data_IF_292966627036
#
_entry.id   IF_292966627036
#
_cell.length_a   1.000
_cell.length_b   1.000
_cell.length_c   1.000
_cell.angle_alpha   90.00
_cell.angle_beta   90.00
_cell.angle_gamma   90.00
#
_symmetry.space_group_name_H-M   'P 1'
#
loop_
_entity.id
_entity.type
_entity.pdbx_description
1 polymer ?
#
# COMPACT_ATOMS: atom_id res chain seq x y z
N UNK A 1 -9.17 26.94 20.87
CA UNK A 1 -8.71 25.84 21.84
C UNK A 1 -7.70 25.12 22.37
N UNK A 2 -7.28 24.92 23.42
CA UNK A 2 -6.19 23.70 23.94
C UNK A 2 -6.85 22.84 23.34
N UNK A 3 -6.39 21.12 22.80
CA UNK A 3 -7.41 20.00 22.38
C UNK A 3 -6.58 19.67 23.55
N UNK A 4 -5.92 19.14 24.26
CA UNK A 4 -5.41 18.58 25.21
C UNK A 4 -5.08 19.52 26.18
N UNK A 5 -5.63 19.50 27.51
CA UNK A 5 -5.24 20.06 29.06
C UNK A 5 -4.60 19.53 29.95
N UNK A 6 -3.52 19.32 30.45
CA UNK A 6 -2.39 18.62 31.41
C UNK A 6 -2.64 19.61 32.72
N UNK A 7 -3.41 17.95 33.57
CA UNK A 7 -3.23 18.76 35.11
C UNK A 7 -2.85 18.26 36.11
N UNK A 8 -1.97 18.41 36.89
CA UNK A 8 -1.33 17.42 38.29
C UNK A 8 -2.34 17.06 39.36
N UNK A 9 -3.24 18.39 39.72
CA UNK A 9 -4.49 18.18 40.97
C UNK A 9 -5.48 18.81 40.21
N UNK A 10 -5.54 19.31 39.39
CA UNK A 10 -6.25 20.52 38.95
C UNK A 10 -7.81 19.77 38.54
N UNK A 11 -8.00 18.78 37.67
CA UNK A 11 -8.77 18.37 37.40
C UNK A 11 -9.83 17.30 38.39
N UNK A 12 -9.62 17.66 39.84
CA UNK A 12 -10.40 17.18 41.01
C UNK A 12 -11.33 18.35 41.08
N UNK A 13 -11.49 19.42 40.97
CA UNK A 13 -12.46 20.21 41.24
C UNK A 13 -12.55 21.63 40.49
N UNK A 14 -13.69 22.42 39.66
CA UNK A 14 -13.88 23.30 39.11
C UNK A 14 -13.65 23.63 37.85
N UNK A 15 -13.23 22.41 37.08
CA UNK A 15 -13.02 22.31 35.56
C UNK A 15 -14.37 21.88 34.80
N UNK A 16 -15.34 22.47 34.71
CA UNK A 16 -16.85 22.01 33.44
C UNK A 16 -16.37 21.97 32.22
N UNK A 17 -16.21 21.16 31.40
CA UNK A 17 -16.14 21.07 30.10
C UNK A 17 -16.92 19.59 29.64
N UNK A 18 -17.88 20.06 29.05
CA UNK A 18 -18.86 18.87 28.23
C UNK A 18 -18.42 18.29 27.28
N UNK A 19 -17.53 18.79 26.39
CA UNK A 19 -16.70 18.52 25.40
C UNK A 19 -15.88 17.22 25.80
N UNK A 20 -15.51 16.88 26.65
CA UNK A 20 -14.76 16.19 26.69
C UNK A 20 -14.91 14.53 26.62
N UNK A 21 -13.85 14.17 25.55
CA UNK A 21 -13.95 13.09 24.96
C UNK A 21 -13.07 12.02 25.54
N UNK A 22 -12.12 12.28 25.84
CA UNK A 22 -10.68 11.48 26.13
C UNK A 22 -10.25 11.92 27.54
N UNK A 23 -10.20 10.31 28.57
CA UNK A 23 -9.32 10.80 29.88
C UNK A 23 -8.26 10.09 29.73
N UNK A 24 -6.91 10.74 30.15
CA UNK A 24 -5.79 9.78 30.45
C UNK A 24 -5.46 9.91 31.43
N UNK A 25 -5.36 8.72 32.28
CA UNK A 25 -4.29 8.59 33.46
C UNK A 25 -3.18 7.84 33.47
N UNK A 26 -2.40 9.17 33.55
CA UNK A 26 -0.98 8.99 33.59
C UNK A 26 -0.01 9.22 34.58
N UNK A 27 -1.07 9.21 35.96
CA UNK A 27 -0.63 8.78 36.92
C UNK A 27 -1.64 7.75 37.90
N UNK A 28 -0.56 7.24 39.17
CA UNK A 28 -1.35 6.33 39.78
C UNK A 28 -2.33 7.32 41.03
N UNK A 29 -3.82 6.66 41.26
CA UNK A 29 -4.35 7.29 41.69
C UNK A 29 -4.62 6.51 43.18
N UNK A 30 -4.74 6.63 44.29
CA UNK A 30 -4.94 5.97 45.68
C UNK A 30 -6.33 6.22 46.22
N UNK A 31 -7.05 7.11 46.02
CA UNK A 31 -8.11 7.65 46.29
C UNK A 31 -9.26 7.55 45.29
N UNK A 32 -9.79 6.12 46.00
CA UNK A 32 -11.50 5.80 45.19
C UNK A 32 -12.74 7.06 44.74
N UNK A 33 -12.68 7.79 45.51
CA UNK A 33 -13.54 8.99 45.70
C UNK A 33 -12.81 10.19 44.32
N UNK A 34 -11.40 10.21 44.06
CA UNK A 34 -10.60 10.99 43.41
C UNK A 34 -11.13 10.07 41.84
N UNK A 35 -11.04 8.94 41.98
CA UNK A 35 -10.63 8.25 40.88
C UNK A 35 -12.07 8.49 40.24
N UNK A 36 -13.46 8.45 40.67
CA UNK A 36 -14.71 8.26 40.57
C UNK A 36 -15.28 9.63 40.15
N UNK A 37 -14.92 11.11 40.93
CA UNK A 37 -14.86 12.34 39.98
C UNK A 37 -14.06 12.36 39.30
N UNK A 38 -13.01 11.65 38.74
CA UNK A 38 -11.95 12.03 37.60
C UNK A 38 -12.59 11.39 36.06
N UNK A 39 -13.35 10.16 36.28
CA UNK A 39 -14.57 9.71 35.56
C UNK A 39 -15.69 10.14 35.17
N UNK A 40 -16.01 10.82 36.20
CA UNK A 40 -17.41 12.00 35.69
C UNK A 40 -17.16 12.88 35.28
N UNK A 41 -16.02 13.44 35.22
CA UNK A 41 -15.72 14.47 33.89
C UNK A 41 -15.83 13.88 32.95
N UNK A 42 -16.19 12.93 32.22
CA UNK A 42 -16.18 12.48 30.86
C UNK A 42 -17.39 12.26 31.14
N UNK A 43 -18.63 12.10 31.64
CA UNK A 43 -19.84 11.50 31.29
C UNK A 43 -20.47 12.92 31.00
N UNK A 44 -20.28 13.80 30.94
CA UNK A 44 -21.57 14.76 31.10
C UNK A 44 -21.92 14.61 29.35
N UNK A 45 -22.93 14.77 29.08
CA UNK A 45 -23.75 14.95 27.88
C UNK A 45 -23.30 16.25 27.00
N UNK A 46 -22.71 16.05 25.88
CA UNK A 46 -22.67 17.60 24.79
C UNK A 46 -23.84 17.44 23.52
N UNK A 47 -24.39 18.19 23.29
CA UNK A 47 -25.41 18.11 21.91
C UNK A 47 -24.60 18.16 20.91
N UNK A 48 -24.81 17.89 19.51
CA UNK A 48 -24.46 18.33 18.57
C UNK A 48 -22.67 18.51 17.98
N UNK A 49 -21.88 17.60 19.28
CA UNK A 49 -20.56 17.85 19.62
C UNK A 49 -19.75 17.63 18.36
N UNK A 50 -19.99 16.07 17.64
CA UNK A 50 -19.65 15.97 16.44
C UNK A 50 -20.29 16.85 14.66
N UNK A 51 -21.33 17.26 15.16
CA UNK A 51 -22.03 17.59 14.08
C UNK A 51 -23.47 17.82 14.06
N UNK A 52 -24.24 18.68 13.24
CA UNK A 52 -25.60 18.98 13.75
C UNK A 52 -26.66 17.49 14.16
N UNK A 53 -27.03 17.11 15.26
CA UNK A 53 -27.84 15.81 15.35
C UNK A 53 -26.85 14.57 16.01
N UNK A 54 -25.78 14.82 16.00
CA UNK A 54 -24.26 14.15 16.45
C UNK A 54 -24.23 14.76 17.77
N UNK A 55 -24.84 14.12 18.38
CA UNK A 55 -24.65 13.79 20.07
C UNK A 55 -23.47 13.21 20.89
N UNK A 56 -22.54 13.74 21.86
CA UNK A 56 -21.72 12.76 22.11
C UNK A 56 -22.42 11.62 23.16
N UNK A 57 -21.60 10.50 22.33
CA UNK A 57 -22.79 9.16 22.82
C UNK A 57 -21.72 8.75 24.17
N UNK A 58 -20.52 8.93 23.75
CA UNK A 58 -19.65 8.13 24.63
C UNK A 58 -18.01 8.91 24.96
N UNK A 59 -17.47 8.14 25.85
CA UNK A 59 -15.78 8.64 25.87
C UNK A 59 -15.06 7.86 26.33
N UNK A 60 -13.53 8.05 25.91
CA UNK A 60 -12.63 7.06 25.79
C UNK A 60 -11.50 7.13 27.14
N UNK A 61 -11.12 6.02 27.92
CA UNK A 61 -10.58 6.11 29.40
C UNK A 61 -8.90 5.78 28.63
N UNK A 62 -8.07 5.70 28.66
CA UNK A 62 -6.35 5.88 28.63
C UNK A 62 -5.60 5.40 29.85
N UNK A 63 -5.80 4.23 30.31
CA UNK A 63 -5.30 3.77 31.88
C UNK A 63 -3.81 3.28 31.47
N UNK A 64 -3.04 4.20 31.43
CA UNK A 64 -1.28 4.03 31.58
C UNK A 64 -1.17 3.65 32.75
N UNK A 65 -1.76 3.17 34.25
CA UNK A 65 -1.10 2.94 35.34
C UNK A 65 -1.94 2.31 36.04
N UNK A 66 -2.81 1.73 35.85
CA UNK A 66 -3.55 0.56 35.98
C UNK A 66 -4.49 0.33 37.41
N UNK A 67 -4.86 1.87 37.01
CA UNK A 67 -5.76 2.41 38.04
C UNK A 67 -7.10 1.67 38.11
N UNK A 68 -7.75 1.23 36.96
CA UNK A 68 -9.20 0.62 36.88
C UNK A 68 -8.98 -1.04 37.79
N UNK A 69 -7.77 -1.85 37.53
CA UNK A 69 -7.52 -2.99 38.03
C UNK A 69 -7.24 -2.60 39.89
N UNK A 70 -6.81 -1.60 39.74
CA UNK A 70 -6.37 -0.89 41.47
C UNK A 70 -7.80 -1.01 41.68
N UNK A 71 -8.39 -0.81 41.55
CA UNK A 71 -9.89 -0.04 42.08
C UNK A 71 -10.85 -1.07 42.07
N UNK A 72 -10.45 -2.22 41.05
CA UNK A 72 -11.48 -3.69 40.69
C UNK A 72 -12.21 -2.90 39.50
N UNK A 73 -12.47 -2.11 38.90
CA UNK A 73 -13.14 -1.87 38.05
C UNK A 73 -13.28 -1.97 36.30
N UNK A 74 -14.37 -2.79 36.35
CA UNK A 74 -13.99 -3.21 34.90
C UNK A 74 -15.10 -2.32 34.15
N UNK A 75 -14.29 -1.95 33.13
CA UNK A 75 -14.48 -0.89 32.05
C UNK A 75 -15.12 -1.71 30.71
N UNK A 76 -15.95 -1.32 29.33
CA UNK A 76 -16.04 -2.05 28.61
C UNK A 76 -14.76 -1.80 28.07
N UNK A 77 -13.70 -2.67 27.31
CA UNK A 77 -12.63 -3.06 26.90
C UNK A 77 -12.91 -3.03 25.79
N UNK A 78 -12.06 -1.55 25.17
CA UNK A 78 -12.53 -1.49 23.43
C UNK A 78 -10.80 -1.80 22.99
N UNK A 79 -11.26 -3.35 22.14
CA UNK A 79 -10.09 -3.65 21.61
C UNK A 79 -9.52 -2.40 20.65
N UNK A 80 -8.54 -2.09 20.48
CA UNK A 80 -7.65 -0.84 19.36
C UNK A 80 -8.06 -1.38 18.28
N UNK A 81 -9.21 -0.50 17.83
CA UNK A 81 -9.41 -1.04 15.96
C UNK A 81 -8.25 -1.00 15.14
N UNK A 82 -7.65 -2.21 14.89
CA UNK A 82 -6.79 -2.49 13.68
C UNK A 82 -6.68 -1.22 12.43
N UNK A 83 -7.48 -0.08 12.55
CA UNK A 83 -7.50 1.34 11.32
C UNK A 83 -6.36 1.37 11.16
N UNK A 84 -5.95 1.52 9.87
CA UNK A 84 -4.47 2.11 9.73
C UNK A 84 -4.67 3.53 9.76
N UNK A 85 -3.73 4.05 10.31
CA UNK A 85 -3.53 5.61 10.43
C UNK A 85 -3.59 6.48 8.99
N UNK A 86 -4.24 8.07 8.35
CA UNK A 86 -4.66 7.89 6.87
C UNK A 86 -2.29 8.13 6.46
N UNK A 87 -2.19 8.33 7.51
CA UNK A 87 -0.22 8.03 6.45
C UNK A 87 -0.20 6.76 6.21
N UNK A 88 -0.69 5.66 7.28
CA UNK A 88 -0.03 4.49 6.66
C UNK A 88 -1.06 3.51 5.41
N UNK A 89 -2.39 4.07 5.10
CA UNK A 89 -3.08 4.03 4.18
C UNK A 89 -2.65 4.96 2.81
N UNK A 90 -2.30 5.90 2.96
CA UNK A 90 -1.52 6.57 1.85
C UNK A 90 -0.03 5.82 1.35
N UNK A 91 0.72 5.32 2.21
CA UNK A 91 1.61 4.72 1.60
C UNK A 91 1.15 3.35 1.16
N UNK A 92 0.33 2.58 1.81
CA UNK A 92 -0.32 1.62 1.23
C UNK A 92 -0.81 1.54 -0.32
N UNK A 93 -1.73 2.41 -0.27
CA UNK A 93 -2.10 2.79 -1.93
C UNK A 93 -1.07 3.24 -3.18
N UNK A 94 0.09 3.90 -2.15
CA UNK A 94 0.93 4.36 -3.44
C UNK A 94 1.67 2.75 -3.37
N UNK A 95 2.10 1.91 -2.46
CA UNK A 95 2.89 0.80 -2.97
C UNK A 95 1.67 0.06 -3.97
N UNK A 96 0.63 -0.14 -4.21
CA UNK A 96 -0.17 -0.85 -4.57
C UNK A 96 0.05 -0.29 -6.01
N UNK A 97 -0.16 0.95 -6.45
CA UNK A 97 0.04 1.91 -7.53
C UNK A 97 1.36 1.78 -7.98
N UNK A 98 2.52 2.19 -7.41
CA UNK A 98 4.24 1.70 -7.88
C UNK A 98 3.99 0.49 -7.93
N UNK A 99 3.38 -0.82 -7.92
CA UNK A 99 3.96 -1.64 -8.02
C UNK A 99 2.63 -2.30 -9.37
N UNK A 100 1.86 -1.75 -9.89
CA UNK A 100 0.71 -2.10 -11.02
C UNK A 100 1.45 -1.30 -12.16
N UNK A 101 1.49 0.33 -11.95
CA UNK A 101 2.03 0.55 -12.50
C UNK A 101 3.38 -0.17 -13.59
N UNK A 102 3.88 -0.66 -12.88
CA UNK A 102 5.45 -1.44 -13.27
C UNK A 102 5.28 -2.18 -14.50
N UNK A 103 4.20 -2.91 -14.94
CA UNK A 103 3.65 -3.81 -16.20
C UNK A 103 3.79 -3.00 -17.43
N UNK A 104 4.38 -3.76 -18.49
CA UNK A 104 4.69 -3.08 -19.97
C UNK A 104 4.15 -2.41 -20.39
N UNK A 105 2.44 -2.67 -20.31
CA UNK A 105 1.30 -1.70 -20.47
C UNK A 105 1.62 -0.11 -20.14
N UNK A 106 1.76 -0.15 -19.20
CA UNK A 106 1.72 1.29 -18.01
C UNK A 106 3.07 2.07 -18.70
N UNK A 107 4.30 1.25 -18.43
CA UNK A 107 5.45 1.60 -18.95
C UNK A 107 6.00 2.23 -20.56
N UNK A 108 5.47 1.60 -21.50
CA UNK A 108 4.79 2.33 -22.56
C UNK A 108 4.57 4.08 -22.47
N UNK A 109 3.48 4.35 -21.75
CA UNK A 109 2.67 5.39 -21.39
C UNK A 109 3.52 6.03 -20.68
N UNK A 110 3.84 7.42 -21.07
CA UNK A 110 4.67 8.12 -20.91
C UNK A 110 4.58 8.54 -19.25
N UNK A 111 3.28 9.14 -18.97
CA UNK A 111 2.77 9.62 -17.89
C UNK A 111 2.80 8.82 -17.03
N UNK A 112 2.16 7.86 -17.53
CA UNK A 112 2.16 6.23 -15.99
C UNK A 112 3.62 5.71 -15.68
N UNK A 113 4.61 6.14 -16.55
CA UNK A 113 6.09 5.92 -16.44
C UNK A 113 6.56 6.87 -15.24
N UNK A 114 6.03 8.10 -15.67
CA UNK A 114 6.60 9.22 -14.81
C UNK A 114 6.10 9.21 -13.34
N UNK A 115 4.55 8.92 -13.10
CA UNK A 115 3.86 8.40 -11.97
C UNK A 115 4.61 7.80 -10.93
N UNK A 116 4.81 6.35 -11.83
CA UNK A 116 5.43 5.45 -11.57
C UNK A 116 7.37 6.07 -10.74
N UNK A 117 7.51 5.85 -11.06
CA UNK A 117 9.12 6.66 -10.93
C UNK A 117 8.79 7.58 -9.91
N UNK A 118 7.94 8.88 -9.80
CA UNK A 118 7.91 9.92 -8.69
C UNK A 118 7.44 9.39 -7.45
N UNK A 119 6.74 7.82 -7.24
CA UNK A 119 5.64 7.31 -6.39
C UNK A 119 7.31 6.46 -5.45
N UNK A 120 7.74 5.73 -6.33
CA UNK A 120 8.74 5.25 -5.84
C UNK A 120 10.10 6.11 -5.29
N UNK A 121 10.35 6.89 -6.18
CA UNK A 121 11.58 7.99 -4.90
C UNK A 121 10.49 8.67 -3.97
N UNK A 122 9.46 9.13 -3.93
CA UNK A 122 8.35 9.51 -2.83
C UNK A 122 8.91 7.96 -1.77
N UNK A 123 8.42 6.74 -1.71
CA UNK A 123 7.74 5.85 -1.05
C UNK A 123 9.70 5.54 -0.83
N UNK A 124 10.78 5.03 -1.59
CA UNK A 124 12.15 5.01 -1.28
C UNK A 124 12.56 6.13 0.06
N UNK A 125 12.20 7.47 0.06
CA UNK A 125 12.13 8.64 0.79
C UNK A 125 11.87 8.48 2.22
N UNK A 126 10.51 8.07 2.29
CA UNK A 126 9.76 7.35 3.50
C UNK A 126 10.05 6.43 4.14
N UNK A 127 10.56 5.50 3.25
CA UNK A 127 11.34 4.35 4.22
C UNK A 127 12.99 4.34 4.71
N UNK A 128 13.46 5.16 4.18
CA UNK A 128 14.78 5.97 4.43
C UNK A 128 15.00 6.50 5.96
N UNK A 129 14.16 7.62 5.19
CA UNK A 129 13.82 8.22 6.65
C UNK A 129 13.38 7.61 8.29
N UNK A 130 12.85 6.50 8.07
CA UNK A 130 12.79 5.25 9.54
C UNK A 130 13.98 5.19 10.18
N UNK A 131 14.11 6.06 11.48
CA UNK A 131 15.28 6.19 12.12
C UNK A 131 15.40 5.22 13.15
N UNK A 132 17.14 4.29 12.68
CA UNK A 132 17.10 2.68 13.13
C UNK A 132 17.42 3.14 14.86
N UNK A 133 17.50 3.98 15.62
CA UNK A 133 17.03 4.49 17.08
C UNK A 133 15.81 3.74 17.47
N UNK A 134 14.48 4.08 16.64
CA UNK A 134 12.94 3.61 16.92
C UNK A 134 13.38 2.69 17.66
N UNK A 135 12.57 1.63 19.44
CA UNK A 135 12.55 1.12 19.25
C UNK A 135 11.14 0.08 18.53
N UNK A 136 10.44 0.53 18.00
CA UNK A 136 8.97 -0.01 17.60
C UNK A 136 9.99 -0.10 16.20
N UNK A 137 10.68 0.30 15.30
CA UNK A 137 11.68 -0.13 13.99
C UNK A 137 12.65 -1.54 14.07
N UNK A 138 12.97 -2.17 15.54
CA UNK A 138 13.73 -2.91 15.45
C UNK A 138 13.53 -4.24 15.36
N UNK A 139 12.22 -4.57 15.28
CA UNK A 139 11.51 -5.99 14.67
C UNK A 139 11.23 -6.12 12.67
N UNK A 140 11.42 -4.86 12.44
CA UNK A 140 11.11 -4.39 10.82
C UNK A 140 12.41 -4.63 10.04
N UNK A 141 13.73 -4.26 11.20
CA UNK A 141 14.67 -3.99 10.24
C UNK A 141 14.96 -4.70 9.03
N UNK A 142 15.23 -5.73 9.18
CA UNK A 142 14.95 -7.12 7.89
C UNK A 142 14.04 -6.51 6.89
N UNK A 143 12.92 -6.06 7.08
CA UNK A 143 12.27 -5.05 5.66
C UNK A 143 12.59 -4.22 5.22
N UNK A 144 12.88 -3.07 6.35
CA UNK A 144 13.56 -1.86 5.92
C UNK A 144 14.49 -2.04 5.44
N UNK A 145 16.12 -2.62 6.26
CA UNK A 145 17.34 -1.87 5.55
C UNK A 145 17.37 -2.61 3.76
N UNK A 146 16.71 -3.55 3.27
CA UNK A 146 17.05 -3.52 1.69
C UNK A 146 16.24 -2.57 1.17
N UNK A 147 15.19 -1.91 1.37
CA UNK A 147 14.92 -0.77 1.01
C UNK A 147 15.27 0.67 1.18
N UNK A 148 16.21 0.48 1.67
CA UNK A 148 17.34 1.85 1.63
C UNK A 148 18.25 2.11 0.75
N UNK A 149 18.10 0.85 -0.01
CA UNK A 149 19.69 1.15 -1.44
C UNK A 149 18.19 1.21 -2.46
N UNK A 150 18.18 2.19 -3.27
CA UNK A 150 17.74 2.65 -4.04
C UNK A 150 17.49 1.30 -5.14
N UNK A 151 18.20 0.62 -5.56
CA UNK A 151 17.98 -0.62 -6.34
C UNK A 151 17.09 -1.46 -6.35
N UNK A 152 16.78 -1.58 -5.14
CA UNK A 152 15.58 -2.58 -4.36
C UNK A 152 14.34 -2.20 -4.70
N UNK A 153 14.53 -1.18 -5.04
CA UNK A 153 12.95 -0.16 -5.70
C UNK A 153 12.67 -0.47 -7.13
N UNK A 154 13.85 -0.76 -7.76
CA UNK A 154 13.75 -1.04 -9.46
C UNK A 154 12.31 -1.85 -9.99
N UNK A 155 12.66 -2.92 -9.08
CA UNK A 155 10.73 -4.02 -9.46
C UNK A 155 10.72 -4.40 -7.92
N UNK A 156 9.39 -4.42 -7.04
CA UNK A 156 8.84 -4.61 -6.27
C UNK A 156 7.73 -5.61 -6.67
N UNK A 157 8.03 -7.17 -6.31
CA UNK A 157 7.47 -8.17 -6.22
C UNK A 157 6.06 -8.22 -5.47
N UNK A 158 4.90 -8.78 -5.28
CA UNK A 158 3.69 -8.76 -4.61
C UNK A 158 4.51 -9.28 -2.95
N UNK A 159 4.98 -10.01 -2.74
CA UNK A 159 5.83 -10.08 -1.66
C UNK A 159 6.19 -9.28 -0.97
N UNK A 160 7.02 -8.10 -1.66
CA UNK A 160 7.50 -7.22 -1.59
C UNK A 160 6.37 -5.62 -0.72
N UNK A 161 5.82 -6.01 -2.07
CA UNK A 161 4.79 -5.00 -0.96
C UNK A 161 4.49 -5.55 -0.08
N UNK A 162 3.61 -6.46 -0.06
CA UNK A 162 2.75 -7.30 1.44
C UNK A 162 3.72 -6.70 2.74
N UNK A 163 5.05 -7.27 2.04
CA UNK A 163 6.38 -7.10 3.50
C UNK A 163 5.98 -5.32 3.85
N UNK A 164 6.18 -4.88 2.80
CA UNK A 164 6.52 -3.60 3.27
C UNK A 164 4.89 -2.57 4.03
N UNK A 165 3.67 -3.05 3.59
CA UNK A 165 2.73 -2.41 3.96
C UNK A 165 2.70 -2.38 5.32
N UNK A 166 3.36 -3.93 6.15
CA UNK A 166 3.41 -4.02 7.47
C UNK A 166 4.16 -2.81 8.27
N UNK A 167 4.94 -2.27 7.48
CA UNK A 167 6.05 -1.06 8.57
C UNK A 167 4.82 0.58 8.16
N UNK A 168 4.25 0.45 7.79
CA UNK A 168 3.26 1.77 7.38
C UNK A 168 3.08 2.36 8.42
N UNK A 169 2.81 1.99 9.37
CA UNK A 169 2.23 2.84 10.69
C UNK A 169 4.05 3.23 11.67
N UNK A 170 5.10 2.65 10.94
CA UNK A 170 6.56 3.49 11.35
C UNK A 170 6.82 4.57 10.55
N UNK A 171 5.96 4.79 9.23
CA UNK A 171 5.72 6.20 8.30
C UNK A 171 6.26 6.82 9.17
N UNK A 172 7.18 8.53 9.05
CA UNK A 172 6.72 9.27 9.68
C UNK A 172 5.80 10.19 9.18
N UNK A 173 4.62 10.66 10.04
CA UNK A 173 3.43 11.25 9.35
C UNK A 173 4.12 13.20 9.18
N UNK A 174 3.46 13.06 7.81
CA UNK A 174 3.87 13.99 6.76
C UNK A 174 2.74 15.65 7.85
N UNK A 175 3.21 17.12 7.79
CA UNK A 175 2.70 18.01 8.33
C UNK A 175 1.64 18.43 7.16
N UNK A 176 1.46 17.69 6.26
CA UNK A 176 -0.30 17.67 5.72
C UNK A 176 -0.92 17.78 5.95
N UNK A 177 -2.29 18.44 6.05
CA UNK A 177 -3.54 18.94 6.44
C UNK A 177 -4.36 17.27 6.10
N UNK A 178 -5.02 16.94 7.42
CA UNK A 178 -5.64 15.73 7.71
C UNK A 178 -7.09 15.31 6.31
N UNK A 179 -7.63 16.75 6.09
CA UNK A 179 -8.41 16.87 4.39
C UNK A 179 -7.46 16.47 3.30
N UNK A 180 -6.59 17.10 3.43
CA UNK A 180 -5.62 16.93 2.30
C UNK A 180 -5.26 15.26 2.05
N UNK A 181 -5.14 14.66 2.96
CA UNK A 181 -4.51 12.92 3.07
C UNK A 181 -5.67 12.29 3.06
N UNK A 182 -6.89 12.81 3.56
CA UNK A 182 -8.12 12.17 3.05
C UNK A 182 -8.47 12.37 1.65
N UNK A 183 -8.48 13.18 1.35
CA UNK A 183 -8.94 13.69 -0.08
C UNK A 183 -8.02 13.02 -0.73
N UNK A 184 -6.46 12.93 -0.88
CA UNK A 184 -5.38 12.34 -1.40
C UNK A 184 -5.91 10.62 -1.74
N UNK A 185 -6.59 10.02 -0.27
CA UNK A 185 -6.88 8.88 -0.11
C UNK A 185 -7.74 8.18 -1.56
N UNK A 186 -9.04 9.14 -1.25
CA UNK A 186 -10.04 9.04 -2.34
C UNK A 186 -9.50 9.11 -3.91
N UNK A 187 -8.66 9.87 -4.12
CA UNK A 187 -8.14 10.21 -5.08
C UNK A 187 -7.39 8.51 -5.58
N UNK A 188 -6.36 8.39 -5.45
CA UNK A 188 -5.24 7.72 -5.64
C UNK A 188 -6.36 6.13 -5.31
N UNK A 189 -6.83 5.89 -4.28
CA UNK A 189 -8.49 4.96 -4.85
C UNK A 189 -9.25 4.84 -6.44
N UNK A 190 -9.45 5.89 -6.97
CA UNK A 190 -10.16 6.47 -8.02
C UNK A 190 -9.06 5.57 -9.28
N UNK A 191 -7.47 5.89 -9.15
CA UNK A 191 -6.69 5.97 -10.06
C UNK A 191 -5.95 4.74 -9.87
N UNK A 192 -6.34 3.72 -8.54
CA UNK A 192 -5.93 2.33 -8.05
C UNK A 192 -7.06 1.64 -9.19
N UNK A 193 -8.22 1.62 -8.88
CA UNK A 193 -9.59 1.30 -10.03
C UNK A 193 -8.94 0.95 -11.00
N UNK A 194 -8.77 2.39 -12.07
CA UNK A 194 -8.62 2.38 -13.31
C UNK A 194 -7.33 1.13 -13.95
N UNK A 195 -6.22 1.45 -13.05
CA UNK A 195 -4.80 0.34 -13.07
C UNK A 195 -5.27 -0.89 -13.26
N UNK A 196 -6.60 -1.22 -11.65
CA UNK A 196 -6.51 -2.51 -11.52
C UNK A 196 -7.65 -2.86 -11.61
N UNK A 197 -8.78 -3.68 -12.23
CA UNK A 197 -10.02 -4.12 -12.79
C UNK A 197 -10.39 -4.65 -12.00
N UNK A 198 -10.09 -5.13 -11.34
CA UNK A 198 -10.42 -6.03 -9.87
C UNK A 198 -10.62 -5.22 -8.61
N UNK A 199 -10.71 -3.89 -8.51
CA UNK A 199 -10.70 -3.04 -7.60
C UNK A 199 -11.79 -2.29 -8.09
N UNK A 200 -12.94 -2.07 -7.09
CA UNK A 200 -14.06 -1.46 -7.37
C UNK A 200 -14.06 -0.01 -7.04
N UNK A 201 -14.36 1.11 -7.70
CA UNK A 201 -14.73 2.20 -7.38
C UNK A 201 -15.95 2.18 -6.72
N UNK A 202 -16.38 2.28 -5.41
CA UNK A 202 -17.26 2.40 -4.47
C UNK A 202 -17.83 3.67 -4.74
N UNK A 203 -18.40 5.02 -3.84
CA UNK A 203 -18.91 6.06 -3.69
C UNK A 203 -18.18 7.12 -4.28
N UNK A 204 -16.65 6.73 -4.08
CA UNK A 204 -15.48 7.73 -4.42
C UNK A 204 -15.82 9.04 -5.20
N UNK A 205 -16.09 8.65 -6.49
CA UNK A 205 -16.25 9.46 -7.53
C UNK A 205 -17.18 10.20 -7.07
N UNK A 206 -18.27 9.86 -6.51
CA UNK A 206 -19.54 10.82 -5.93
C UNK A 206 -18.65 11.61 -4.93
N UNK A 207 -18.08 11.39 -3.48
CA UNK A 207 -16.97 12.29 -3.15
C UNK A 207 -16.49 13.23 -3.84
N UNK A 208 -15.70 13.44 -4.83
CA UNK A 208 -15.09 14.26 -5.33
C UNK A 208 -16.16 15.06 -5.71
N UNK A 209 -17.24 14.47 -6.59
CA UNK A 209 -18.32 15.67 -7.26
C UNK A 209 -18.83 16.02 -6.02
N UNK A 210 -19.31 15.88 -4.94
CA UNK A 210 -19.35 16.54 -3.66
C UNK A 210 -18.95 17.80 -3.45
N UNK A 211 -17.94 17.09 -3.14
CA UNK A 211 -16.56 18.15 -2.79
C UNK A 211 -16.38 19.32 -4.10
N UNK A 212 -16.40 18.74 -4.86
CA UNK A 212 -16.29 20.04 -6.01
C UNK A 212 -17.62 20.98 -5.88
N UNK A 213 -18.53 20.52 -5.54
CA UNK A 213 -20.06 21.24 -5.69
C UNK A 213 -20.19 21.77 -4.54
N UNK A 214 -19.17 21.96 -3.45
CA UNK A 214 -19.31 23.01 -2.48
C UNK A 214 -17.90 23.72 -2.60
N UNK A 215 -17.24 23.22 -3.22
CA UNK A 215 -15.73 24.13 -3.82
C UNK A 215 -16.62 25.29 -4.44
N UNK A 216 -17.34 25.20 -5.58
CA UNK A 216 -17.96 25.94 -6.61
C UNK A 216 -18.73 26.83 -5.72
N UNK A 217 -19.34 26.66 -4.40
CA UNK A 217 -20.20 27.50 -4.02
C UNK A 217 -19.32 28.38 -3.48
N UNK A 218 -17.80 28.09 -3.03
CA UNK A 218 -16.98 29.48 -2.29
C UNK A 218 -16.10 30.19 -3.53
N UNK A 219 -16.95 30.57 -5.16
CA UNK A 219 -16.17 31.11 -5.83
C UNK A 219 -15.89 32.55 -5.42
N UNK A 220 -16.50 33.05 -4.18
CA UNK A 220 -15.71 34.80 -3.77
C UNK A 220 -14.44 34.51 -3.53
N UNK A 221 -13.57 33.19 -3.10
CA UNK A 221 -12.46 32.76 -2.54
C UNK A 221 -11.57 33.06 -3.67
N UNK A 222 -10.52 33.52 -3.80
CA UNK A 222 -9.21 34.03 -5.16
C UNK A 222 -8.59 32.53 -5.20
N UNK A 223 -7.92 31.96 -4.28
CA UNK A 223 -7.80 30.58 -4.65
C UNK A 223 -8.66 29.34 -5.37
N UNK A 224 -9.94 29.38 -4.85
CA UNK A 224 -11.05 28.77 -5.42
C UNK A 224 -11.17 29.10 -6.94
N UNK A 225 -11.47 30.65 -7.47
CA UNK A 225 -11.66 30.59 -9.04
C UNK A 225 -10.73 30.61 -9.67
N UNK A 226 -9.58 30.53 -9.31
CA UNK A 226 -7.83 30.52 -9.65
C UNK A 226 -8.22 28.64 -10.28
N UNK A 227 -8.87 27.98 -9.66
CA UNK A 227 -9.39 26.17 -9.91
C UNK A 227 -10.82 26.38 -10.69
N UNK A 228 -11.34 27.02 -10.71
CA UNK A 228 -12.77 26.85 -10.90
C UNK A 228 -13.26 26.12 -11.94
N UNK A 229 -12.58 25.93 -13.16
CA UNK A 229 -12.20 25.09 -14.15
C UNK A 229 -12.03 24.18 -14.08
N UNK A 230 -11.25 23.41 -13.34
CA UNK A 230 -10.99 22.01 -12.78
C UNK A 230 -12.47 21.74 -12.11
N UNK A 231 -12.54 22.60 -10.90
CA UNK A 231 -14.27 22.08 -10.20
C UNK A 231 -15.27 22.22 -11.17
N UNK A 232 -15.85 22.21 -12.30
CA UNK A 232 -16.43 22.48 -12.85
C UNK A 232 -16.28 21.34 -13.98
N UNK A 233 -15.06 21.21 -14.48
CA UNK A 233 -14.92 19.65 -14.97
C UNK A 233 -15.48 18.39 -14.47
N UNK A 234 -14.78 18.31 -13.25
CA UNK A 234 -14.95 17.14 -12.27
C UNK A 234 -16.26 16.55 -12.02
N UNK A 235 -17.67 17.76 -11.63
CA UNK A 235 -18.49 17.67 -11.76
C UNK A 235 -19.69 17.35 -12.79
N UNK A 236 -18.88 16.73 -14.33
CA UNK A 236 -19.58 16.86 -15.37
C UNK A 236 -19.41 15.29 -15.77
N UNK A 237 -20.23 14.58 -16.11
CA UNK A 237 -20.45 13.18 -16.42
C UNK A 237 -19.16 12.96 -17.64
N UNK A 238 -19.09 13.55 -18.22
CA UNK A 238 -18.63 13.30 -19.41
C UNK A 238 -16.60 13.36 -19.09
N UNK A 239 -16.15 13.77 -17.85
CA UNK A 239 -15.10 13.38 -17.57
C UNK A 239 -15.14 12.22 -17.07
N UNK A 240 -16.03 11.52 -16.61
CA UNK A 240 -15.44 10.48 -15.65
C UNK A 240 -15.71 9.41 -17.02
N UNK A 241 -16.21 9.65 -17.96
CA UNK A 241 -16.08 8.77 -18.95
C UNK A 241 -15.23 8.52 -19.59
N UNK A 242 -14.11 9.68 -19.62
CA UNK A 242 -13.08 9.40 -20.58
C UNK A 242 -11.94 9.76 -19.59
N UNK A 243 -12.36 8.95 -18.31
CA UNK A 243 -10.85 9.72 -17.09
C UNK A 243 -9.65 9.04 -17.13
N UNK A 244 -8.55 9.78 -17.37
CA UNK A 244 -7.37 9.04 -17.27
C UNK A 244 -6.10 9.48 -15.87
N UNK A 245 -5.06 8.59 -16.05
CA UNK A 245 -4.15 8.88 -14.56
C UNK A 245 -4.22 10.46 -14.72
N UNK A 246 -3.32 11.11 -15.89
CA UNK A 246 -2.88 12.17 -15.86
C UNK A 246 -3.86 13.16 -15.44
N UNK A 247 -5.49 13.24 -16.00
CA UNK A 247 -6.26 13.91 -15.22
C UNK A 247 -6.72 13.72 -14.22
N UNK A 248 -6.85 12.39 -13.69
CA UNK A 248 -6.83 12.16 -12.09
C UNK A 248 -5.79 12.68 -10.99
N UNK A 249 -4.64 12.34 -11.57
CA UNK A 249 -3.31 13.11 -10.78
C UNK A 249 -3.55 14.49 -10.66
N UNK A 250 -4.08 15.45 -11.90
CA UNK A 250 -4.00 16.59 -12.18
C UNK A 250 -4.99 17.23 -11.19
N UNK A 251 -6.41 16.68 -10.98
CA UNK A 251 -7.15 16.57 -10.17
C UNK A 251 -7.13 16.59 -8.94
N UNK A 252 -5.92 15.61 -8.21
CA UNK A 252 -5.71 15.78 -7.07
C UNK A 252 -4.68 16.74 -6.82
N UNK A 253 -4.14 17.10 -7.26
CA UNK A 253 -2.48 18.24 -6.95
C UNK A 253 -3.02 19.77 -6.94
N UNK A 254 -4.16 19.89 -7.87
CA UNK A 254 -4.70 20.82 -7.56
C UNK A 254 -6.26 21.31 -6.85
N UNK A 255 -6.91 20.10 -6.42
CA UNK A 255 -8.16 19.99 -5.18
C UNK A 255 -7.56 20.19 -4.03
N UNK A 256 -6.21 19.33 -3.73
CA UNK A 256 -5.94 18.85 -2.49
C UNK A 256 -5.40 20.08 -1.84
N UNK A 257 -4.96 21.29 -2.24
CA UNK A 257 -4.71 22.59 -1.49
C UNK A 257 -6.02 23.49 -1.30
N UNK A 258 -6.95 23.15 -1.43
CA UNK A 258 -8.13 23.69 -1.18
C UNK A 258 -9.35 22.97 -0.42
N UNK A 259 -8.94 21.86 -0.33
CA UNK A 259 -9.81 20.73 0.65
C UNK A 259 -9.92 21.52 2.06
N UNK A 260 -8.94 21.65 2.17
CA UNK A 260 -8.72 22.82 3.71
C UNK A 260 -10.20 24.26 3.97
N UNK A 261 -10.55 24.09 2.88
CA UNK A 261 -11.56 25.33 2.58
C UNK A 261 -13.21 25.18 3.15
N UNK A 262 -12.73 23.76 3.14
CA UNK A 262 -14.21 22.74 3.66
C UNK A 262 -14.34 22.86 5.08
N UNK A 263 -13.40 22.98 6.32
CA UNK A 263 -13.82 23.65 7.49
C UNK A 263 -14.41 24.58 7.89
N UNK A 264 -14.66 25.48 7.21
CA UNK A 264 -15.10 26.58 7.86
C UNK A 264 -16.41 26.73 6.87
N UNK A 265 -17.65 25.85 7.88
CA UNK A 265 -18.63 26.11 7.19
C UNK A 265 -19.07 27.18 8.44
N UNK A 266 -20.03 28.38 8.05
CA UNK A 266 -20.46 28.69 9.65
C UNK A 266 -21.80 28.26 9.17
N UNK A 267 -21.92 27.37 10.57
CA UNK A 267 -23.04 26.26 10.39
C UNK A 267 -23.04 25.05 11.66
N UNK A 268 -21.46 24.74 11.54
CA UNK A 268 -21.43 23.76 12.72
C UNK A 268 -21.41 22.06 11.75
N UNK A 269 -21.48 22.22 10.26
CA UNK A 269 -21.34 20.81 9.66
C UNK A 269 -19.97 20.84 9.25
N UNK A 270 -19.37 20.21 10.11
CA UNK A 270 -17.70 19.32 9.85
C UNK A 270 -18.39 18.70 8.16
N UNK A 271 -17.55 18.58 7.44
CA UNK A 271 -17.56 17.69 6.41
C UNK A 271 -16.39 16.30 6.96
N UNK A 272 -17.03 15.68 7.59
CA UNK A 272 -16.35 14.53 7.99
C UNK A 272 -16.96 13.57 6.93
N UNK A 273 -15.46 13.42 5.80
CA UNK A 273 -15.27 12.68 4.91
C UNK A 273 -15.16 11.39 5.86
N UNK A 274 -16.12 9.93 6.77
CA UNK A 274 -15.74 9.02 6.96
C UNK A 274 -15.90 8.01 5.86
N UNK A 275 -14.74 7.89 5.53
CA UNK A 275 -14.27 6.33 4.76
C UNK A 275 -14.04 5.46 5.55
N UNK A 276 -15.37 5.01 5.98
CA UNK A 276 -15.52 3.29 6.13
C UNK A 276 -14.94 2.51 5.35
N UNK A 277 -13.67 2.02 5.62
CA UNK A 277 -13.25 0.85 5.31
C UNK A 277 -14.68 -0.48 5.20
N UNK A 278 -15.07 -0.66 4.19
CA UNK A 278 -16.44 -1.50 4.40
C UNK A 278 -15.23 -2.87 4.06
N UNK A 279 -15.33 -3.55 5.45
CA UNK A 279 -15.31 -4.71 5.96
C UNK A 279 -16.93 -5.25 5.71
N UNK A 280 -17.12 -6.19 4.84
CA UNK A 280 -18.79 -6.28 4.90
C UNK A 280 -18.66 -7.31 6.50
N UNK A 281 -18.79 -6.80 7.50
CA UNK A 281 -19.52 -7.81 8.72
C UNK A 281 -21.13 -8.03 7.66
N UNK A 282 -21.08 -9.42 7.21
CA UNK A 282 -22.33 -9.69 7.05
C UNK A 282 -23.03 -10.55 8.07
N UNK A 283 -24.48 -9.68 8.83
CA UNK A 283 -25.02 -9.69 9.78
C UNK A 283 -25.53 -10.98 9.15
N UNK A 284 -25.40 -11.80 9.97
CA UNK A 284 -26.18 -13.59 9.61
C UNK A 284 -25.76 -14.58 9.07
N UNK A 285 -25.61 -15.33 9.45
CA UNK A 285 -25.67 -17.08 9.02
C UNK A 285 -24.65 -17.51 8.65
N UNK A 286 -24.13 -18.57 10.10
CA UNK A 286 -23.07 -19.31 9.82
C UNK A 286 -21.69 -19.01 9.66
N UNK A 287 -20.73 -19.52 10.03
CA UNK A 287 -19.10 -19.41 10.21
C UNK A 287 -18.59 -19.87 8.44
N UNK A 288 -19.08 -18.64 7.46
CA UNK A 288 -18.77 -18.84 6.30
C UNK A 288 -16.98 -18.09 6.67
N UNK A 289 -15.92 -19.04 6.96
CA UNK A 289 -14.46 -18.80 6.90
C UNK A 289 -14.14 -17.80 6.09
N UNK A 290 -13.92 -16.78 6.69
CA UNK A 290 -13.11 -15.45 5.28
C UNK A 290 -12.26 -16.07 4.08
N UNK A 291 -13.05 -16.23 3.02
CA UNK A 291 -12.33 -16.37 2.25
C UNK A 291 -11.42 -15.33 1.57
N UNK A 292 -10.56 -15.41 2.28
CA UNK A 292 -9.19 -14.88 1.93
C UNK A 292 -9.23 -15.59 -0.26
N UNK A 293 -9.04 -14.09 -0.91
CA UNK A 293 -8.76 -14.13 -2.28
C UNK A 293 -7.60 -15.08 -1.98
N UNK A 294 -7.96 -15.57 -3.54
CA UNK A 294 -6.26 -17.13 -3.74
C UNK A 294 -5.08 -16.37 -3.98
N UNK A 295 -4.78 -15.72 -4.64
CA UNK A 295 -3.90 -14.36 -4.35
C UNK A 295 -3.04 -14.46 -3.17
N UNK A 296 -4.38 -13.71 -2.31
CA UNK A 296 -3.88 -13.60 -0.91
C UNK A 296 -3.34 -14.87 -0.17
N UNK A 297 -4.12 -16.19 -0.52
CA UNK A 297 -3.79 -17.37 0.18
C UNK A 297 -2.15 -17.96 -0.24
N UNK A 298 -1.75 -17.70 -1.44
CA UNK A 298 -0.36 -18.08 -1.95
C UNK A 298 0.39 -17.20 -1.35
N UNK A 299 0.36 -15.67 -1.35
CA UNK A 299 0.90 -14.87 -0.39
C UNK A 299 1.59 -14.69 0.72
N UNK A 300 0.28 -15.09 1.35
CA UNK A 300 0.80 -15.47 2.81
C UNK A 300 1.51 -16.85 2.54
N UNK A 301 1.09 -17.96 2.20
CA UNK A 301 2.19 -18.98 1.95
C UNK A 301 3.83 -19.07 2.18
N UNK A 302 3.55 -17.92 0.83
CA UNK A 302 4.86 -17.45 0.26
C UNK A 302 5.98 -16.84 1.82
N UNK A 303 5.11 -16.41 1.94
CA UNK A 303 5.69 -15.10 3.60
C UNK A 303 6.25 -16.36 4.88
N UNK A 304 5.51 -17.39 4.39
CA UNK A 304 5.44 -18.18 5.90
C UNK A 304 6.97 -19.00 5.43
N UNK A 305 6.80 -19.55 4.60
CA UNK A 305 7.84 -20.78 3.71
C UNK A 305 8.89 -19.85 3.14
N UNK A 306 9.21 -19.34 3.30
CA UNK A 306 10.20 -18.25 2.63
C UNK A 306 11.87 -19.33 2.92
N UNK A 307 12.18 -19.99 3.77
CA UNK A 307 13.16 -20.84 3.84
C UNK A 307 13.26 -22.28 3.16
N UNK A 308 11.89 -22.73 2.79
CA UNK A 308 11.73 -23.60 1.73
C UNK A 308 13.45 -24.23 0.67
N UNK A 309 13.78 -24.73 0.60
CA UNK A 309 14.30 -25.45 -0.63
C UNK A 309 14.16 -24.90 -2.09
N UNK A 310 12.72 -25.51 -2.30
CA UNK A 310 12.42 -25.17 -3.35
C UNK A 310 12.15 -24.26 -3.51
N UNK A 311 11.70 -23.10 -3.23
CA UNK A 311 11.26 -21.79 -3.07
C UNK A 311 13.09 -20.59 -3.43
N UNK A 312 13.89 -21.02 -2.36
CA UNK A 312 15.09 -21.07 -2.99
C UNK A 312 15.90 -20.76 -3.99
N UNK A 313 15.62 -22.46 -4.59
CA UNK A 313 15.86 -22.58 -6.30
C UNK A 313 15.45 -21.54 -7.12
N UNK A 314 14.10 -21.73 -7.08
CA UNK A 314 13.26 -20.87 -7.63
C UNK A 314 13.92 -19.18 -7.72
N UNK A 315 14.55 -18.61 -6.66
CA UNK A 315 14.78 -17.33 -6.35
C UNK A 315 16.19 -17.20 -6.97
N UNK A 316 17.02 -17.85 -6.86
CA UNK A 316 18.42 -18.52 -6.87
C UNK A 316 18.78 -18.94 -8.45
N UNK A 317 17.86 -19.02 -8.79
CA UNK A 317 18.24 -19.82 -10.62
C UNK A 317 18.29 -21.25 -10.83
N UNK A 318 18.77 -22.38 -9.65
CA UNK A 318 19.06 -23.75 -9.57
C UNK A 318 17.67 -24.71 -10.14
N UNK A 319 18.33 -25.58 -10.63
CA UNK A 319 17.94 -26.25 -11.50
C UNK A 319 16.47 -26.94 -10.66
N UNK A 320 15.01 -27.13 -10.85
CA UNK A 320 13.71 -27.73 -10.25
C UNK A 320 14.13 -29.16 -10.80
N UNK A 321 13.58 -30.39 -9.80
CA UNK A 321 13.31 -31.52 -10.16
C UNK A 321 11.73 -31.65 -9.97
N UNK A 322 11.76 -32.89 -11.43
CA UNK A 322 10.25 -33.28 -11.48
C UNK A 322 9.54 -33.51 -9.68
N UNK A 323 10.04 -34.09 -9.03
CA UNK A 323 9.84 -33.80 -7.36
C UNK A 323 9.49 -32.14 -6.84
N UNK A 324 9.88 -31.55 -7.30
CA UNK A 324 10.19 -29.89 -6.90
C UNK A 324 8.68 -29.79 -7.44
N UNK A 325 8.47 -29.82 -9.05
CA UNK A 325 7.30 -29.55 -9.08
C UNK A 325 5.84 -29.97 -8.97
N UNK A 326 6.35 -31.03 -9.32
CA UNK A 326 4.97 -31.66 -8.65
C UNK A 326 4.53 -31.67 -7.22
N UNK A 327 5.58 -31.31 -6.02
CA UNK A 327 4.60 -30.64 -5.09
C UNK A 327 4.10 -29.13 -5.14
N UNK A 328 5.00 -28.27 -6.10
CA UNK A 328 4.24 -27.44 -5.84
C UNK A 328 2.72 -27.11 -6.58
N UNK A 329 2.70 -27.86 -7.52
CA UNK A 329 1.20 -28.28 -8.09
C UNK A 329 0.31 -28.49 -7.10
N UNK A 330 0.68 -29.57 -6.50
CA UNK A 330 -0.34 -30.37 -5.57
C UNK A 330 -0.49 -29.04 -4.58
N UNK A 331 0.73 -28.56 -3.78
CA UNK A 331 0.06 -27.11 -3.21
C UNK A 331 -0.42 -25.87 -3.16
N UNK A 332 -0.38 -25.97 -4.87
CA UNK A 332 -0.79 -24.59 -5.18
C UNK A 332 -2.76 -25.54 -5.45
N UNK A 333 -2.40 -26.23 -5.78
CA UNK A 333 -3.89 -26.88 -6.40
C UNK A 333 -4.80 -27.27 -5.20
N UNK A 334 -4.33 -28.36 -4.97
CA UNK A 334 -5.36 -29.03 -3.84
C UNK A 334 -5.15 -28.12 -2.22
N UNK A 335 -3.98 -27.70 -1.72
CA UNK A 335 -3.49 -26.94 -0.37
C UNK A 335 -4.32 -25.16 -0.35
N UNK A 336 -3.65 -24.86 -0.58
CA UNK A 336 -4.29 -23.45 -1.00
C UNK A 336 -5.52 -22.70 -2.30
N UNK A 337 -5.88 -23.47 -2.73
CA UNK A 337 -7.41 -23.65 -3.60
C UNK A 337 -7.24 -24.20 -4.58
N UNK A 338 -8.08 -24.10 -5.74
CA UNK A 338 -8.14 -25.22 -6.91
C UNK A 338 -7.38 -24.92 -7.94
N UNK A 339 -6.98 -25.77 -8.85
CA UNK A 339 -6.17 -25.50 -10.13
C UNK A 339 -7.27 -24.40 -11.08
N UNK A 340 -8.45 -24.95 -10.87
CA UNK A 340 -9.49 -23.49 -11.58
C UNK A 340 -9.02 -22.07 -10.93
N UNK A 341 -8.93 -21.68 -9.78
CA UNK A 341 -8.61 -20.30 -9.02
C UNK A 341 -7.43 -20.27 -9.78
N UNK A 342 -5.80 -20.99 -9.82
CA UNK A 342 -5.18 -20.27 -10.30
C UNK A 342 -5.00 -19.87 -11.77
N UNK A 343 -5.81 -21.02 -12.58
CA UNK A 343 -6.22 -20.78 -14.06
C UNK A 343 -6.87 -19.23 -14.51
N UNK A 344 -7.54 -19.04 -13.76
CA UNK A 344 -8.77 -17.35 -13.25
C UNK A 344 -7.33 -16.59 -13.17
N UNK A 345 -6.57 -16.86 -12.00
CA UNK A 345 -5.76 -15.78 -11.91
C UNK A 345 -4.83 -15.10 -13.17
N UNK A 346 -4.07 -16.59 -13.48
CA UNK A 346 -3.13 -16.49 -14.76
C UNK A 346 -3.81 -16.58 -16.22
N UNK A 347 -5.00 -16.32 -15.99
CA UNK A 347 -5.12 -15.97 -17.60
C UNK A 347 -4.67 -14.83 -18.19
N UNK A 348 -4.45 -15.00 -19.58
CA UNK A 348 -3.64 -14.26 -20.12
C UNK A 348 -2.10 -13.94 -19.87
N UNK A 349 -1.50 -14.58 -18.76
CA UNK A 349 -0.28 -14.75 -18.58
C UNK A 349 0.56 -15.26 -19.36
N UNK A 350 2.08 -14.70 -19.31
CA UNK A 350 2.70 -15.70 -19.72
C UNK A 350 3.18 -17.08 -18.97
N UNK A 351 2.95 -17.16 -17.94
CA UNK A 351 3.49 -18.13 -16.69
C UNK A 351 1.69 -18.89 -16.47
N UNK A 352 1.10 -18.91 -17.29
CA UNK A 352 -0.12 -19.46 -17.12
C UNK A 352 0.06 -21.19 -16.75
N UNK A 353 1.19 -21.74 -17.35
CA UNK A 353 1.25 -22.89 -17.22
C UNK A 353 2.27 -23.57 -16.53
N UNK A 354 2.87 -22.77 -15.99
CA UNK A 354 4.45 -23.13 -14.69
C UNK A 354 4.13 -22.00 -13.48
N UNK A 355 3.70 -23.13 -12.48
CA UNK A 355 3.51 -22.26 -11.21
C UNK A 355 5.31 -22.25 -10.68
N UNK A 356 6.06 -22.18 -11.17
CA UNK A 356 7.44 -21.89 -10.71
C UNK A 356 7.51 -20.70 -11.38
N UNK A 357 7.00 -20.44 -12.65
CA UNK A 357 7.67 -18.81 -12.82
C UNK A 357 6.39 -18.01 -12.36
N UNK A 358 5.37 -18.31 -11.91
CA UNK A 358 3.84 -18.11 -11.37
C UNK A 358 4.49 -16.94 -9.95
N UNK A 359 5.51 -18.21 -9.01
CA UNK A 359 5.86 -17.93 -7.94
C UNK A 359 7.39 -16.85 -7.78
N UNK A 360 8.05 -16.80 -9.37
CA UNK A 360 8.76 -15.48 -9.22
C UNK A 360 8.65 -14.86 -9.81
N UNK A 361 6.81 -14.13 -9.61
CA UNK A 361 6.48 -13.00 -9.76
C UNK A 361 5.91 -12.70 -8.66
N UNK A 362 5.64 -13.18 -7.98
CA UNK A 362 4.85 -12.57 -6.13
C UNK A 362 5.80 -13.02 -5.93
N UNK A 363 7.07 -13.80 -5.25
CA UNK A 363 8.17 -13.87 -4.59
C UNK A 363 9.48 -12.66 -5.14
N UNK A 364 9.68 -12.69 -5.91
CA UNK A 364 10.61 -12.14 -6.92
C UNK A 364 11.76 -12.90 -7.03
N UNK A 365 12.72 -12.56 -7.64
CA UNK A 365 14.26 -13.15 -8.23
C UNK A 365 15.52 -12.44 -7.32
N UNK A 366 16.42 -13.38 -7.37
CA UNK A 366 17.72 -12.92 -6.57
C UNK A 366 18.99 -12.12 -7.87
N UNK A 367 18.24 -11.00 -8.42
CA UNK A 367 19.41 -10.35 -9.37
C UNK A 367 20.64 -10.79 -8.84
N UNK A 368 21.14 -9.83 -7.66
CA UNK A 368 22.60 -10.85 -7.91
C UNK A 368 23.02 -12.36 -8.35
N UNK A 369 22.43 -13.00 -7.82
CA UNK A 369 22.79 -14.31 -8.25
C UNK A 369 22.56 -14.79 -9.80
N UNK A 370 21.32 -14.02 -10.29
CA UNK A 370 21.55 -14.30 -11.93
C UNK A 370 22.43 -12.94 -12.47
N UNK A 371 23.18 -12.25 -11.99
CA UNK A 371 24.33 -11.70 -12.62
C UNK A 371 25.57 -12.49 -12.47
N UNK A 372 25.65 -13.02 -11.04
CA UNK A 372 27.19 -14.03 -10.86
C UNK A 372 26.37 -14.97 -12.00
N UNK A 373 25.54 -15.98 -12.80
CA UNK A 373 25.47 -17.05 -13.36
C UNK A 373 25.78 -16.24 -14.33
N UNK A 374 25.32 -15.19 -14.78
CA UNK A 374 25.70 -14.68 -16.29
C UNK A 374 27.05 -14.22 -16.50
N UNK A 375 28.33 -13.79 -15.04
CA UNK A 375 29.54 -13.95 -15.50
C UNK A 375 30.20 -14.90 -15.85
N UNK A 376 29.15 -16.49 -15.61
CA UNK A 376 30.23 -17.66 -15.95
C UNK A 376 30.24 -17.44 -17.29
N UNK A 377 29.28 -16.84 -17.99
CA UNK A 377 29.22 -17.12 -19.49
C UNK A 377 30.08 -16.21 -20.07
N UNK A 378 31.39 -14.98 -19.47
CA UNK A 378 31.94 -14.30 -19.72
C UNK A 378 33.36 -14.18 -19.32
N UNK A 379 34.28 -15.71 -19.82
CA UNK A 379 35.40 -15.72 -19.09
C UNK A 379 36.77 -14.24 -19.82
N UNK A 380 36.92 -13.51 -18.61
CA UNK A 380 37.27 -12.60 -18.15
C UNK A 380 37.38 -11.59 -19.10
N UNK A 381 36.05 -11.19 -19.44
CA UNK A 381 35.36 -9.77 -19.61
C UNK A 381 35.09 -9.29 -18.93
N UNK A 382 35.32 -8.00 -18.82
CA UNK A 382 34.17 -7.18 -17.78
C UNK A 382 33.20 -6.46 -18.91
N UNK A 383 31.77 -6.74 -18.42
CA UNK A 383 30.72 -5.92 -18.96
C UNK A 383 30.66 -4.33 -19.38
N UNK A 384 30.47 -4.04 -20.61
CA UNK A 384 30.63 -2.75 -20.43
C UNK A 384 29.09 -2.24 -19.91
N UNK A 385 28.90 -0.97 -19.46
CA UNK A 385 27.90 -0.13 -18.41
C UNK A 385 26.59 -0.35 -19.88
N UNK A 386 26.48 -0.32 -21.03
CA UNK A 386 25.45 -0.70 -22.01
C UNK A 386 25.24 -2.29 -21.56
N UNK A 387 25.86 -3.39 -21.79
CA UNK A 387 25.41 -4.57 -21.37
C UNK A 387 25.29 -4.98 -20.16
N UNK A 388 25.13 -3.98 -18.79
CA UNK A 388 25.22 -4.06 -17.68
C UNK A 388 23.64 -3.95 -17.57
N UNK A 389 23.30 -2.68 -17.81
CA UNK A 389 21.71 -2.24 -18.50
C UNK A 389 21.05 -2.95 -18.83
N UNK A 390 21.74 -3.21 -19.85
CA UNK A 390 20.65 -4.30 -20.70
C UNK A 390 19.95 -5.57 -19.80
N UNK A 391 21.27 -6.61 -19.16
CA UNK A 391 20.63 -7.42 -18.44
C UNK A 391 19.84 -6.95 -17.43
N UNK A 392 19.95 -5.55 -16.98
CA UNK A 392 19.18 -5.19 -16.25
C UNK A 392 17.75 -5.46 -16.14
N UNK A 393 17.63 -4.69 -17.59
CA UNK A 393 16.50 -5.06 -18.04
C UNK A 393 16.10 -6.32 -18.71
N UNK A 394 16.88 -7.17 -18.63
CA UNK A 394 16.00 -9.05 -18.35
C UNK A 394 15.82 -9.16 -17.51
N UNK A 395 16.59 -8.60 -16.48
CA UNK A 395 15.94 -9.46 -14.95
C UNK A 395 14.27 -8.52 -14.80
N UNK A 396 14.61 -7.31 -14.92
CA UNK A 396 13.30 -6.67 -15.21
C UNK A 396 12.41 -7.41 -15.40
N UNK A 397 12.16 -7.73 -17.02
CA UNK A 397 11.21 -8.58 -17.65
C UNK A 397 11.25 -10.04 -16.49
N UNK A 398 12.31 -10.83 -16.10
CA UNK A 398 12.04 -12.13 -16.06
C UNK A 398 10.71 -11.61 -14.29
N UNK A 399 11.16 -10.71 -13.50
CA UNK A 399 10.40 -10.25 -12.52
C UNK A 399 9.55 -10.13 -12.76
N UNK A 400 8.91 -9.87 -13.74
CA UNK A 400 7.52 -9.43 -14.61
C UNK A 400 6.53 -10.13 -15.05
N UNK A 401 7.08 -11.25 -15.67
CA UNK A 401 6.54 -11.97 -16.25
C UNK A 401 6.91 -13.57 -15.97
N UNK A 402 8.04 -13.35 -14.91
CA UNK A 402 8.31 -14.81 -14.08
C UNK A 402 9.60 -15.61 -15.20
N UNK A 403 9.19 -15.74 -16.39
CA UNK A 403 10.15 -15.98 -17.10
C UNK A 403 10.73 -15.38 -18.39
N UNK A 404 11.74 -16.15 -19.31
CA UNK A 404 11.85 -15.37 -20.44
C UNK A 404 12.68 -16.49 -21.59
N UNK A 405 12.30 -16.10 -22.95
CA UNK A 405 12.88 -16.98 -23.82
C UNK A 405 13.09 -16.30 -25.14
N UNK A 406 13.95 -16.72 -25.78
CA UNK A 406 14.56 -15.76 -26.80
C UNK A 406 13.25 -15.14 -28.07
N UNK A 407 12.61 -15.69 -27.81
CA UNK A 407 10.88 -14.66 -28.79
C UNK A 407 10.69 -13.99 -27.89
N UNK A 408 11.16 -13.54 -26.69
CA UNK A 408 10.68 -12.38 -26.08
C UNK A 408 11.50 -11.26 -26.59
N UNK A 409 12.34 -11.40 -26.59
CA UNK A 409 13.62 -9.89 -27.38
C UNK A 409 12.71 -9.45 -28.49
N UNK A 410 11.55 -9.50 -29.25
CA UNK A 410 11.05 -9.32 -29.71
C UNK A 410 9.62 -8.01 -29.28
N UNK A 411 9.74 -8.52 -28.17
CA UNK A 411 8.58 -7.88 -27.41
C UNK A 411 9.03 -6.69 -26.41
N UNK A 412 8.05 -5.49 -26.66
CA UNK A 412 8.48 -4.59 -25.14
C UNK A 412 8.49 -4.96 -23.90
N UNK A 413 9.32 -4.16 -22.96
CA UNK A 413 9.96 -3.79 -23.38
C UNK A 413 11.62 -3.38 -23.88
N UNK A 414 11.76 -4.96 -24.28
CA UNK A 414 13.22 -5.73 -24.69
C UNK A 414 13.21 -5.38 -26.25
N UNK A 415 12.21 -5.28 -27.03
CA UNK A 415 12.43 -5.11 -28.24
C UNK A 415 13.34 -3.83 -28.87
N UNK A 416 13.61 -2.92 -27.71
CA UNK A 416 13.95 -1.55 -28.54
C UNK A 416 15.57 -1.28 -28.03
N UNK A 417 15.96 -2.59 -27.47
CA UNK A 417 17.38 -2.58 -27.15
C UNK A 417 18.03 -3.42 -28.00
N UNK A 418 19.14 -2.55 -28.36
CA UNK A 418 19.73 -2.92 -29.75
C UNK A 418 20.70 -4.14 -29.01
N UNK A 419 20.09 -5.61 -29.18
CA UNK A 419 21.33 -6.62 -28.34
C UNK A 419 22.35 -6.88 -29.26
N UNK A 420 21.95 -7.40 -30.75
CA UNK A 420 22.87 -7.72 -31.36
C UNK A 420 24.44 -6.50 -31.53
N UNK A 421 23.89 -5.34 -31.48
CA UNK A 421 25.18 -4.28 -32.00
C UNK A 421 25.75 -4.52 -30.22
N UNK A 422 25.13 -4.28 -29.24
CA UNK A 422 25.60 -4.08 -28.09
C UNK A 422 26.49 -5.31 -27.19
N UNK A 423 25.99 -6.35 -27.63
CA UNK A 423 26.78 -7.78 -26.93
C UNK A 423 27.71 -8.07 -28.43
N UNK A 424 27.59 -8.23 -29.61
CA UNK A 424 28.41 -8.19 -30.86
C UNK A 424 28.42 -9.91 -30.63
N UNK A 425 29.94 -10.44 -31.07
CA UNK A 425 29.84 -12.13 -30.67
C UNK A 425 29.70 -12.35 -29.40
N UNK A 426 29.88 -11.75 -27.79
CA UNK A 426 29.12 -12.43 -26.95
C UNK A 426 28.05 -12.49 -27.09
N UNK A 427 27.00 -12.17 -28.16
CA UNK A 427 24.98 -12.27 -27.75
C UNK A 427 24.74 -13.82 -27.75
N UNK A 428 25.99 -14.59 -28.67
CA UNK A 428 25.59 -15.96 -28.06
C UNK A 428 25.51 -16.68 -26.89
N UNK A 429 26.75 -16.02 -26.15
CA UNK A 429 26.62 -16.51 -24.68
C UNK A 429 25.57 -16.06 -23.46
N UNK A 430 24.60 -14.66 -24.53
CA UNK A 430 23.84 -14.04 -23.51
C UNK A 430 22.21 -15.02 -23.96
N UNK A 431 22.24 -15.34 -25.12
CA UNK A 431 20.80 -17.01 -25.90
C UNK A 431 21.25 -17.69 -24.71
N UNK A 432 22.49 -18.16 -24.60
CA UNK A 432 22.63 -19.74 -23.38
C UNK A 432 22.37 -19.49 -22.08
N UNK A 433 22.21 -18.13 -21.43
CA UNK A 433 22.15 -17.96 -20.26
C UNK A 433 20.98 -17.37 -20.29
N UNK A 434 20.22 -16.98 -21.51
CA UNK A 434 18.56 -17.04 -20.99
C UNK A 434 17.59 -18.00 -21.24
N UNK A 435 18.71 -19.15 -22.44
CA UNK A 435 18.40 -20.78 -21.76
C UNK A 435 18.36 -21.09 -21.33
N UNK A 436 19.39 -20.94 -19.96
CA UNK A 436 19.42 -21.48 -18.76
C UNK A 436 18.62 -21.05 -17.90
N UNK A 437 18.23 -19.71 -17.72
CA UNK A 437 17.32 -18.99 -17.19
C UNK A 437 15.76 -19.53 -17.21
N UNK A 438 15.24 -20.14 -18.36
CA UNK A 438 14.14 -21.17 -18.70
C UNK A 438 13.95 -22.25 -17.97
N UNK A 439 15.48 -23.19 -18.32
CA UNK A 439 15.47 -24.87 -18.08
C UNK A 439 15.88 -24.82 -16.69
N UNK A 440 16.28 -23.61 -15.78
CA UNK A 440 15.73 -24.09 -14.35
C UNK A 440 14.48 -24.02 -13.96
N UNK A 441 13.54 -23.62 -14.12
CA UNK A 441 11.85 -23.63 -13.96
C UNK A 441 11.18 -24.74 -15.02
N UNK A 442 11.47 -25.72 -15.70
CA UNK A 442 11.46 -26.92 -16.54
C UNK A 442 12.43 -28.29 -15.71
N UNK A 443 11.41 -29.03 -15.77
CA UNK A 443 11.82 -30.29 -15.84
C UNK A 443 12.58 -30.69 -16.77
#
# INVERSE_FOLDING_TARGET
MPQIAVSVDMLDTGIDVPEILNLVFFKIIKSKIKFEQMIGRGTRLCKDLFGPGEDKKEFYIFDWCGNFDFFSKQGDDIHPSDSKSLTDRLFCLRLDIAKELQSAEHQEKEFDKQLHDELKILLHQQVAAIGKERKEARPWLNIIEPYRNQEKWTCLSELDVSRLKKIGHLIKVDKDDEEAKRFDIVMLHIMLSLIDTTRRVGQFRKVVVNIAAILEKKASIPAVMEHIDIIRQVQKPVFWENESLDALEHVRRELRGLVHQLKEQRGGKKFIIDIEDPYTKVEGGEDEVIKTSYKQRVIDYLAENSNSETLRKIQHFEQLTSADIEELERIFFEELGTKDEYNELTEGHPYKNNVAAFIRVINGIDRKKALQIYQQFIEGYNLTSEQELYLKNILDYISMNGDIETRNFLEYPLKDLKWRETFGDTFVNLKDFIKQMHRVIIA
#
